data_IF_791737990854
#
_entry.id   IF_791737990854
#
_cell.length_a   1.000
_cell.length_b   1.000
_cell.length_c   1.000
_cell.angle_alpha   90.00
_cell.angle_beta   90.00
_cell.angle_gamma   90.00
#
_symmetry.space_group_name_H-M   'P 1'
#
loop_
_entity.id
_entity.type
_entity.pdbx_description
1 polymer ?
#
# COMPACT_ATOMS: atom_id res chain seq x y z
N UNK A 1 13.40 64.79 64.26
CA UNK A 1 12.55 63.63 63.57
C UNK A 1 12.89 63.28 62.86
N UNK A 2 14.07 62.33 62.41
CA UNK A 2 14.00 62.66 60.70
C UNK A 2 13.24 61.06 60.62
N UNK A 3 12.68 61.00 59.48
CA UNK A 3 12.03 59.84 59.37
C UNK A 3 12.44 59.56 58.21
N UNK A 4 13.01 57.74 58.68
CA UNK A 4 13.31 57.08 57.74
C UNK A 4 12.74 56.92 57.17
N UNK A 5 12.10 57.04 55.56
CA UNK A 5 11.92 56.53 54.37
C UNK A 5 12.11 55.27 53.45
N UNK A 6 12.13 54.46 54.53
CA UNK A 6 12.27 53.02 53.68
C UNK A 6 11.71 52.79 52.24
N UNK A 7 13.03 53.02 51.23
CA UNK A 7 12.42 53.18 49.83
C UNK A 7 12.54 51.64 49.31
N UNK A 8 10.97 51.05 49.80
CA UNK A 8 11.01 49.65 49.29
C UNK A 8 11.12 49.46 47.59
N UNK A 9 12.86 48.90 47.62
CA UNK A 9 12.56 48.62 46.17
C UNK A 9 12.04 47.44 45.69
N UNK A 10 10.52 47.63 45.33
CA UNK A 10 9.96 46.84 44.69
C UNK A 10 10.65 45.84 43.43
N UNK A 11 11.05 44.75 43.41
CA UNK A 11 11.69 44.11 42.65
C UNK A 11 10.52 44.09 41.69
N UNK A 12 10.26 45.00 40.35
CA UNK A 12 8.82 44.64 39.98
C UNK A 12 9.88 42.78 38.39
N UNK A 13 9.48 42.29 38.95
CA UNK A 13 9.22 41.35 37.87
C UNK A 13 8.09 41.70 36.75
N UNK A 14 8.76 42.18 35.91
CA UNK A 14 7.87 42.31 34.73
C UNK A 14 8.13 41.02 33.89
N UNK A 15 6.79 40.45 34.15
CA UNK A 15 7.11 39.03 32.98
C UNK A 15 6.92 39.31 31.58
N UNK A 16 8.54 39.33 30.75
CA UNK A 16 8.75 39.53 29.84
C UNK A 16 7.64 38.41 28.84
N UNK A 17 6.64 39.20 28.36
CA UNK A 17 5.67 38.26 27.72
C UNK A 17 5.45 38.62 25.85
N UNK A 18 7.29 39.24 25.99
CA UNK A 18 7.56 39.24 24.09
C UNK A 18 7.61 37.85 24.23
N UNK A 19 6.71 36.95 23.84
CA UNK A 19 6.86 35.36 23.17
C UNK A 19 7.77 35.84 21.94
N UNK A 20 8.94 34.81 21.64
CA UNK A 20 9.90 35.05 20.53
C UNK A 20 9.20 34.16 19.57
N UNK A 21 8.73 34.70 18.61
CA UNK A 21 7.90 34.34 17.37
C UNK A 21 9.03 33.16 16.97
N UNK A 22 10.17 34.32 16.35
CA UNK A 22 11.29 33.32 15.64
C UNK A 22 11.26 32.06 16.02
N UNK A 23 11.44 31.76 17.75
CA UNK A 23 11.16 30.32 17.80
C UNK A 23 11.14 29.47 17.97
N UNK A 24 9.16 30.22 17.89
CA UNK A 24 8.25 29.26 18.01
C UNK A 24 8.13 28.59 16.19
N UNK A 25 8.37 29.70 15.26
CA UNK A 25 8.33 29.40 14.03
C UNK A 25 8.94 28.53 13.35
N UNK A 26 10.31 28.47 13.85
CA UNK A 26 11.46 27.05 13.67
C UNK A 26 11.36 26.56 14.29
N UNK A 27 10.50 25.60 15.39
CA UNK A 27 10.08 24.48 15.32
C UNK A 27 8.58 24.04 14.77
N UNK A 28 7.96 25.25 14.86
CA UNK A 28 6.60 24.32 13.63
C UNK A 28 7.43 24.24 12.37
N UNK A 29 8.61 24.95 11.65
CA UNK A 29 8.94 24.87 10.22
C UNK A 29 9.81 23.40 10.42
N UNK A 30 10.60 22.77 11.56
CA UNK A 30 10.99 21.82 11.77
C UNK A 30 10.23 20.32 11.79
N UNK A 31 8.86 21.11 12.48
CA UNK A 31 8.41 19.50 12.87
C UNK A 31 7.67 19.47 11.12
N UNK A 32 7.15 20.58 10.70
CA UNK A 32 6.70 20.14 9.45
C UNK A 32 7.36 19.53 8.27
N UNK A 33 8.69 19.96 8.37
CA UNK A 33 9.33 18.96 7.29
C UNK A 33 9.68 17.37 7.97
N UNK A 34 9.92 17.12 9.13
CA UNK A 34 9.34 15.95 9.47
C UNK A 34 8.44 15.05 9.55
N UNK A 35 7.32 15.84 9.36
CA UNK A 35 6.11 15.32 8.63
C UNK A 35 6.03 14.76 7.36
N UNK A 36 7.18 15.61 6.50
CA UNK A 36 6.83 16.14 5.12
C UNK A 36 7.80 14.11 5.28
N UNK A 37 8.56 14.56 5.28
CA UNK A 37 9.42 13.15 5.73
C UNK A 37 9.26 11.70 5.85
N UNK A 38 8.36 12.05 7.11
CA UNK A 38 8.12 10.89 7.29
C UNK A 38 6.59 9.92 6.65
N UNK A 39 5.77 11.30 6.12
CA UNK A 39 4.64 10.53 5.57
C UNK A 39 4.61 9.75 4.43
N UNK A 40 5.72 9.69 3.58
CA UNK A 40 5.85 8.62 2.14
C UNK A 40 6.07 7.13 3.03
N UNK A 41 6.59 7.05 3.96
CA UNK A 41 6.74 5.88 4.52
C UNK A 41 5.47 5.27 5.70
N UNK A 42 4.28 6.24 5.34
CA UNK A 42 3.17 5.43 5.78
C UNK A 42 2.42 4.74 4.52
N UNK A 43 3.06 4.57 3.46
CA UNK A 43 2.81 4.01 3.15
C UNK A 43 2.66 1.97 3.84
N UNK A 44 1.50 1.82 3.62
CA UNK A 44 0.90 0.30 4.49
C UNK A 44 1.93 -0.86 3.71
N UNK A 45 2.76 -0.74 3.39
CA UNK A 45 3.73 -2.33 3.19
C UNK A 45 3.03 -2.73 3.97
N UNK A 46 2.02 -3.68 4.31
CA UNK A 46 2.16 -5.39 5.17
C UNK A 46 3.60 -5.71 4.47
N UNK A 47 3.96 -5.95 5.92
CA UNK A 47 5.54 -6.28 5.11
C UNK A 47 5.13 -8.22 5.23
N UNK A 48 4.55 -8.36 4.19
CA UNK A 48 4.41 -9.68 4.48
C UNK A 48 5.69 -10.56 3.94
N UNK A 49 6.95 -10.64 4.99
CA UNK A 49 7.70 -11.57 4.99
C UNK A 49 7.04 -12.89 4.08
N UNK A 50 7.48 -12.74 2.60
CA UNK A 50 7.88 -13.77 1.95
C UNK A 50 8.52 -14.61 2.30
N UNK A 51 8.07 -15.59 2.32
CA UNK A 51 8.87 -17.07 2.82
C UNK A 51 9.79 -16.49 1.66
N UNK A 52 11.39 -16.84 1.98
CA UNK A 52 12.62 -16.74 1.08
C UNK A 52 11.88 -18.00 0.36
N UNK A 53 11.70 -17.54 -0.78
CA UNK A 53 11.28 -18.85 -1.65
C UNK A 53 12.57 -19.12 -1.93
N UNK A 54 12.98 -20.45 -2.03
CA UNK A 54 14.34 -21.28 -2.22
C UNK A 54 14.53 -20.91 -3.50
N UNK A 55 15.83 -20.58 -4.11
CA UNK A 55 15.97 -20.04 -5.50
C UNK A 55 15.37 -21.12 -6.39
N UNK A 56 13.93 -21.23 -7.17
CA UNK A 56 13.67 -22.34 -8.11
C UNK A 56 13.99 -21.72 -9.12
N UNK A 57 15.11 -22.71 -9.48
CA UNK A 57 15.46 -22.53 -11.22
C UNK A 57 14.13 -22.00 -11.86
N UNK A 58 14.18 -20.37 -12.68
CA UNK A 58 13.29 -20.58 -13.40
C UNK A 58 13.54 -21.29 -14.69
N UNK A 59 12.94 -22.19 -14.42
CA UNK A 59 11.49 -22.49 -15.88
C UNK A 59 11.21 -21.06 -16.50
N UNK A 60 11.83 -20.76 -17.48
CA UNK A 60 10.93 -19.77 -17.85
C UNK A 60 9.99 -19.93 -18.49
N UNK A 61 8.98 -20.28 -17.95
CA UNK A 61 7.42 -20.39 -17.81
C UNK A 61 6.47 -18.98 -18.38
N UNK A 62 6.05 -18.74 -19.35
CA UNK A 62 5.45 -17.25 -19.23
C UNK A 62 4.64 -17.11 -18.38
N UNK A 63 3.98 -15.99 -17.48
CA UNK A 63 3.19 -16.30 -16.68
C UNK A 63 1.87 -15.98 -16.86
N UNK A 64 0.83 -16.22 -16.58
CA UNK A 64 -0.53 -16.37 -17.32
C UNK A 64 -1.42 -15.15 -16.60
N UNK A 65 -1.59 -14.57 -17.17
CA UNK A 65 -2.25 -13.26 -17.14
C UNK A 65 -3.96 -13.44 -16.99
N UNK A 66 -4.30 -13.02 -15.97
CA UNK A 66 -5.95 -13.24 -15.63
C UNK A 66 -6.44 -11.77 -14.95
N UNK A 67 -7.55 -10.83 -15.98
CA UNK A 67 -7.46 -9.84 -15.23
C UNK A 67 -8.96 -9.66 -15.34
N UNK A 68 -9.89 -9.38 -14.13
CA UNK A 68 -10.87 -8.87 -14.08
C UNK A 68 -11.07 -7.33 -14.44
N UNK A 69 -11.70 -6.75 -15.15
CA UNK A 69 -12.27 -5.18 -15.62
C UNK A 69 -13.63 -4.93 -14.60
N UNK A 70 -13.67 -3.62 -14.70
CA UNK A 70 -14.83 -2.85 -13.77
C UNK A 70 -16.33 -3.29 -14.12
N UNK A 71 -16.22 -4.34 -15.38
CA UNK A 71 -17.85 -3.97 -15.75
C UNK A 71 -18.03 -5.68 -15.74
N UNK A 72 -17.15 -6.45 -14.67
CA UNK A 72 -17.34 -7.82 -14.77
C UNK A 72 -16.52 -8.72 -15.87
N UNK A 73 -16.07 -8.33 -16.87
CA UNK A 73 -15.04 -8.62 -17.85
C UNK A 73 -14.79 -9.61 -17.58
N UNK A 74 -13.98 -10.83 -18.09
CA UNK A 74 -12.38 -11.63 -17.99
C UNK A 74 -11.73 -11.79 -18.86
N UNK A 75 -10.49 -11.38 -18.53
CA UNK A 75 -9.52 -11.60 -19.37
C UNK A 75 -8.57 -12.71 -19.30
N UNK A 76 -7.97 -13.17 -20.32
CA UNK A 76 -6.66 -14.32 -20.00
C UNK A 76 -5.48 -13.87 -21.34
N UNK A 77 -4.54 -13.72 -20.66
CA UNK A 77 -3.83 -13.15 -21.56
C UNK A 77 -4.28 -12.24 -22.77
N UNK A 78 -4.86 -11.14 -22.38
CA UNK A 78 -5.53 -10.11 -22.82
C UNK A 78 -6.72 -9.93 -23.63
N UNK A 79 -7.23 -11.10 -24.27
CA UNK A 79 -8.27 -12.11 -24.65
C UNK A 79 -9.37 -12.12 -23.71
N UNK A 80 -10.37 -11.80 -24.24
CA UNK A 80 -11.62 -11.71 -23.16
C UNK A 80 -12.28 -13.04 -23.61
N UNK A 81 -12.71 -13.59 -22.38
CA UNK A 81 -13.06 -14.67 -22.19
C UNK A 81 -14.28 -14.67 -21.29
N UNK A 82 -14.97 -15.86 -21.55
CA UNK A 82 -16.70 -16.27 -20.40
C UNK A 82 -15.51 -17.20 -19.38
N UNK A 83 -16.47 -17.27 -18.32
CA UNK A 83 -16.07 -17.84 -17.48
C UNK A 83 -15.65 -18.91 -17.43
N UNK A 84 -16.69 -19.78 -17.97
CA UNK A 84 -16.48 -21.52 -18.77
C UNK A 84 -15.21 -21.63 -19.40
N UNK A 85 -14.82 -20.36 -20.28
CA UNK A 85 -13.35 -20.35 -21.53
C UNK A 85 -12.44 -20.50 -20.70
N UNK A 86 -12.32 -19.03 -19.27
CA UNK A 86 -11.73 -18.79 -18.53
C UNK A 86 -11.27 -20.14 -17.62
N UNK A 87 -12.08 -21.05 -17.14
CA UNK A 87 -12.14 -22.23 -16.64
C UNK A 87 -11.38 -23.41 -17.06
N UNK A 88 -11.49 -23.40 -18.04
CA UNK A 88 -11.23 -24.77 -19.30
C UNK A 88 -9.11 -24.24 -19.42
N UNK A 89 -9.36 -23.18 -19.77
CA UNK A 89 -7.91 -22.56 -20.03
C UNK A 89 -6.63 -22.60 -18.77
N UNK A 90 -7.54 -22.27 -17.63
CA UNK A 90 -6.91 -22.01 -16.47
C UNK A 90 -6.69 -23.87 -16.16
N UNK A 91 -7.67 -24.98 -16.49
CA UNK A 91 -7.80 -26.52 -16.19
C UNK A 91 -6.36 -27.12 -16.81
N UNK A 92 -6.18 -26.30 -18.26
CA UNK A 92 -5.38 -26.90 -19.16
C UNK A 92 -4.02 -26.58 -19.05
N UNK A 93 -3.61 -25.23 -18.33
CA UNK A 93 -2.89 -24.76 -17.80
C UNK A 93 -1.97 -25.45 -16.93
N UNK A 94 -3.09 -25.77 -15.74
CA UNK A 94 -2.34 -26.22 -14.83
C UNK A 94 -2.02 -28.23 -14.60
N UNK A 95 -3.26 -28.32 -16.02
CA UNK A 95 -2.57 -30.27 -16.08
C UNK A 95 -1.17 -29.90 -16.79
N UNK A 96 -1.13 -29.07 -17.41
CA UNK A 96 0.46 -29.05 -18.31
C UNK A 96 1.73 -28.49 -17.03
N UNK A 97 1.29 -27.55 -16.75
CA UNK A 97 2.46 -27.51 -15.41
C UNK A 97 1.51 -26.63 -14.15
N UNK A 98 1.62 -27.26 -12.79
CA UNK A 98 0.96 -27.01 -12.02
C UNK A 98 1.69 -26.03 -11.57
N UNK A 99 2.76 -25.14 -11.86
CA UNK A 99 3.23 -24.58 -11.07
C UNK A 99 3.49 -23.30 -11.54
N UNK A 100 2.62 -23.01 -13.37
CA UNK A 100 2.26 -22.32 -13.88
C UNK A 100 2.03 -20.85 -13.07
N UNK A 101 2.92 -19.87 -12.84
CA UNK A 101 2.68 -18.12 -12.15
C UNK A 101 1.97 -18.00 -13.10
N UNK A 102 0.70 -17.82 -12.15
CA UNK A 102 -0.78 -17.14 -12.67
C UNK A 102 -0.61 -15.82 -11.95
N UNK A 103 -0.96 -14.17 -12.69
CA UNK A 103 -1.09 -13.12 -12.02
C UNK A 103 -2.24 -12.48 -12.51
N UNK A 104 -2.97 -12.39 -11.25
CA UNK A 104 -4.67 -11.97 -11.11
C UNK A 104 -4.38 -10.31 -11.20
N UNK A 105 -5.22 -9.81 -12.01
CA UNK A 105 -5.20 -8.24 -12.16
C UNK A 105 -6.48 -7.67 -11.83
N UNK A 106 -7.10 -7.34 -10.66
CA UNK A 106 -8.12 -6.21 -10.66
C UNK A 106 -7.98 -5.25 -11.01
N UNK A 107 -9.09 -4.55 -11.45
CA UNK A 107 -9.26 -3.02 -11.57
C UNK A 107 -9.55 -2.05 -10.41
N UNK A 108 -9.03 -1.03 -9.93
CA UNK A 108 -10.11 -0.19 -8.93
C UNK A 108 -11.36 -0.09 -9.18
N UNK A 109 -12.10 -0.65 -8.39
CA UNK A 109 -13.57 -0.92 -7.94
C UNK A 109 -14.49 -1.74 -8.55
N UNK A 110 -13.44 -2.75 -8.61
CA UNK A 110 -14.38 -4.26 -8.35
C UNK A 110 -14.70 -4.49 -7.27
N UNK A 111 -16.03 -5.50 -7.04
CA UNK A 111 -16.37 -5.59 -5.70
C UNK A 111 -15.07 -6.78 -5.35
N UNK A 112 -14.68 -6.97 -4.27
CA UNK A 112 -13.71 -7.80 -3.24
C UNK A 112 -14.29 -9.33 -3.62
N UNK A 113 -15.75 -9.36 -3.49
CA UNK A 113 -16.49 -10.45 -3.97
C UNK A 113 -16.00 -11.21 -5.21
N UNK A 114 -16.24 -10.52 -6.14
CA UNK A 114 -15.95 -11.10 -7.53
C UNK A 114 -14.53 -11.32 -7.95
N UNK A 115 -13.32 -10.52 -6.83
CA UNK A 115 -11.97 -11.11 -7.44
C UNK A 115 -12.03 -12.11 -6.13
N UNK A 116 -12.56 -12.64 -5.06
CA UNK A 116 -12.61 -13.77 -4.87
C UNK A 116 -13.07 -14.68 -5.24
N UNK A 117 -13.75 -14.79 -6.06
CA UNK A 117 -14.62 -15.67 -6.56
C UNK A 117 -13.80 -16.10 -8.14
N UNK A 118 -12.83 -15.20 -8.88
CA UNK A 118 -11.77 -15.28 -9.92
C UNK A 118 -10.50 -15.78 -9.29
N UNK A 119 -10.11 -15.52 -8.27
CA UNK A 119 -8.94 -16.68 -7.38
C UNK A 119 -9.67 -18.04 -6.74
N UNK A 120 -10.88 -18.16 -6.35
CA UNK A 120 -11.36 -19.57 -6.48
C UNK A 120 -11.45 -20.09 -7.78
N UNK A 121 -12.19 -19.75 -8.61
CA UNK A 121 -11.82 -20.63 -10.02
C UNK A 121 -10.69 -20.92 -10.45
N UNK A 122 -9.31 -19.96 -10.10
CA UNK A 122 -7.80 -20.01 -10.14
C UNK A 122 -6.93 -21.17 -9.34
N UNK A 123 -7.74 -21.34 -8.32
CA UNK A 123 -7.45 -22.59 -7.61
C UNK A 123 -7.50 -23.65 -7.52
N UNK A 124 -9.20 -23.62 -7.92
CA UNK A 124 -9.82 -25.08 -8.20
C UNK A 124 -9.15 -25.53 -8.98
N UNK A 125 -8.56 -24.73 -10.38
CA UNK A 125 -8.00 -25.55 -11.11
C UNK A 125 -6.46 -26.12 -11.38
N UNK A 126 -6.12 -26.29 -9.96
CA UNK A 126 -4.63 -27.12 -9.39
C UNK A 126 -3.11 -25.96 -9.57
N UNK A 127 -3.78 -24.72 -9.94
CA UNK A 127 -2.39 -24.16 -10.06
C UNK A 127 -2.29 -23.24 -8.68
N UNK A 128 -0.70 -23.35 -8.30
CA UNK A 128 -0.56 -22.86 -6.77
C UNK A 128 -0.21 -21.76 -6.63
N UNK A 129 0.40 -21.12 -7.55
CA UNK A 129 1.67 -19.90 -8.03
C UNK A 129 1.17 -18.86 -8.54
N UNK A 130 0.59 -18.05 -7.51
CA UNK A 130 -0.91 -17.00 -7.80
C UNK A 130 -0.49 -15.77 -7.11
N UNK A 131 -0.26 -14.55 -8.06
CA UNK A 131 0.27 -13.55 -7.90
C UNK A 131 -0.70 -12.51 -7.80
N UNK A 132 -0.97 -11.66 -7.32
CA UNK A 132 -2.29 -10.47 -7.11
C UNK A 132 -1.32 -9.24 -7.63
N UNK A 133 -1.95 -8.54 -9.04
CA UNK A 133 -1.50 -7.26 -8.77
C UNK A 133 -2.38 -6.25 -9.05
N UNK A 134 -2.43 -5.24 -7.69
CA UNK A 134 -3.60 -4.13 -8.07
C UNK A 134 -2.96 -3.42 -8.78
N UNK A 135 -3.64 -2.60 -9.29
CA UNK A 135 -3.51 -1.11 -10.46
C UNK A 135 -3.68 -0.04 -9.34
N UNK A 136 -2.44 0.10 -9.01
CA UNK A 136 -2.29 1.57 -7.86
C UNK A 136 -3.24 3.10 -8.96
N UNK A 137 -3.94 3.35 -8.16
CA UNK A 137 -4.66 4.98 -8.75
C UNK A 137 -3.34 5.90 -8.58
N UNK A 138 -2.48 5.98 -9.13
CA UNK A 138 -1.31 6.64 -9.71
C UNK A 138 0.09 6.77 -10.46
N UNK A 139 0.19 5.81 -11.01
CA UNK A 139 1.23 5.71 -12.21
C UNK A 139 1.08 5.82 -13.57
#
# INVERSE_FOLDING_TARGET
MAFYQSKRRAFGFEPNTTMNVTALVDVLLVTLIIFMLVSPTLEHGIDVQLPVAKPYKMVATKPVLVSLAKAGSLFYNNQQVTEAQLRTRLAEAGRANPDTPVVLRGDTGIPYGELIRVLDLIRGSGLTNIGLATRSPGG
#
